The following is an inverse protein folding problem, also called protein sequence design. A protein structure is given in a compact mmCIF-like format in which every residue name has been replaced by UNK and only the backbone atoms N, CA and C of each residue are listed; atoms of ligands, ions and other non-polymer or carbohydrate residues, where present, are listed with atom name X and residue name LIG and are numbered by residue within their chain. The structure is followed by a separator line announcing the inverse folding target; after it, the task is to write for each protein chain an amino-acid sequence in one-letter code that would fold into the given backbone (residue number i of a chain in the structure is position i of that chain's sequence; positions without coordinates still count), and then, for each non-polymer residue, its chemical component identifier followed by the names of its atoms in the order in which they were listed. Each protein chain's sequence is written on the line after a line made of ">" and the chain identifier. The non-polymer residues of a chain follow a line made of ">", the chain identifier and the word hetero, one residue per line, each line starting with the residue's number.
data_IF_692176400319
#
_entry.id   IF_692176400319
#
_cell.length_a   1.000
_cell.length_b   1.000
_cell.length_c   1.000
_cell.angle_alpha   90.00
_cell.angle_beta   90.00
_cell.angle_gamma   90.00
#
_symmetry.space_group_name_H-M   'P 1'
#
loop_
_entity.id
_entity.type
_entity.pdbx_description
1 polymer ?
#
# COMPACT_ATOMS: atom_id res chain seq x y z
N UNK A 1 -12.35 1.90 -18.90
CA UNK A 1 -11.62 2.71 -17.78
C UNK A 1 -10.99 1.96 -16.60
N UNK A 2 -10.68 3.08 -15.48
CA UNK A 2 -9.81 2.10 -14.45
C UNK A 2 -10.66 2.22 -13.01
N UNK A 3 -10.23 1.54 -12.03
CA UNK A 3 -10.53 1.31 -10.77
C UNK A 3 -10.44 2.61 -10.05
N UNK A 4 -11.29 3.06 -9.65
CA UNK A 4 -11.70 4.16 -8.52
C UNK A 4 -12.32 3.89 -7.81
N UNK A 5 -12.00 4.67 -6.14
CA UNK A 5 -12.64 4.83 -5.35
C UNK A 5 -13.97 5.94 -5.00
N UNK A 6 -15.04 5.96 -5.44
CA UNK A 6 -16.50 7.37 -5.18
C UNK A 6 -16.96 7.03 -3.52
N UNK A 7 -16.65 7.67 -2.87
CA UNK A 7 -16.88 7.46 -1.16
C UNK A 7 -16.37 6.64 -0.76
N UNK A 8 -17.71 5.42 -0.10
CA UNK A 8 -17.78 4.93 0.17
C UNK A 8 -17.40 2.97 -0.60
N UNK A 9 -17.47 3.09 -1.80
CA UNK A 9 -17.58 2.27 -2.71
C UNK A 9 -16.11 2.52 -4.26
N UNK A 10 -16.40 1.15 -4.52
CA UNK A 10 -15.39 1.28 -5.61
C UNK A 10 -16.09 1.17 -7.15
N UNK A 11 -15.79 1.50 -7.93
CA UNK A 11 -16.19 2.70 -9.09
C UNK A 11 -15.25 2.26 -10.37
N UNK A 12 -16.11 1.86 -11.57
CA UNK A 12 -15.35 2.24 -12.73
C UNK A 12 -14.80 3.41 -13.58
N UNK A 13 -14.05 4.56 -13.64
CA UNK A 13 -14.14 5.86 -14.00
C UNK A 13 -12.58 6.05 -14.73
N UNK A 14 -12.76 7.43 -15.44
CA UNK A 14 -11.80 8.09 -15.74
C UNK A 14 -10.89 8.85 -14.52
N UNK A 15 -9.14 7.87 -14.36
CA UNK A 15 -8.53 8.51 -13.52
C UNK A 15 -8.20 7.12 -13.23
N UNK A 16 -9.25 6.37 -12.89
CA UNK A 16 -8.81 4.60 -11.75
C UNK A 16 -7.09 4.24 -12.18
N UNK A 17 -6.45 4.75 -13.82
CA UNK A 17 -5.42 4.14 -13.97
C UNK A 17 -4.49 5.39 -13.44
N UNK A 18 -4.77 5.87 -12.75
CA UNK A 18 -3.91 7.48 -11.90
C UNK A 18 -3.40 6.56 -10.78
N UNK A 19 -4.50 6.16 -9.79
CA UNK A 19 -4.19 5.41 -8.07
C UNK A 19 -3.53 4.45 -8.68
N UNK A 20 -4.05 3.55 -9.85
CA UNK A 20 -2.80 2.22 -10.32
C UNK A 20 -1.65 2.24 -10.16
N UNK A 21 -1.11 3.73 -11.29
CA UNK A 21 0.07 4.33 -11.64
C UNK A 21 0.64 4.48 -10.31
N UNK A 22 -0.01 5.19 -9.11
CA UNK A 22 0.75 5.93 -7.99
C UNK A 22 0.74 4.42 -6.98
N UNK A 23 0.65 3.61 -7.17
CA UNK A 23 0.50 2.32 -6.58
C UNK A 23 1.96 1.63 -6.44
N UNK A 24 1.98 1.55 -8.04
CA UNK A 24 3.55 0.93 -8.50
C UNK A 24 4.37 2.26 -8.27
N UNK A 25 4.36 3.11 -8.24
CA UNK A 25 5.61 4.48 -7.91
C UNK A 25 5.36 4.09 -6.57
N UNK A 26 4.66 3.80 -5.55
CA UNK A 26 5.00 3.88 -3.93
C UNK A 26 5.30 2.65 -3.85
N UNK A 27 5.05 0.83 -4.48
CA UNK A 27 5.04 0.62 -4.11
C UNK A 27 7.44 0.02 -4.48
N UNK A 28 7.71 0.73 -5.60
CA UNK A 28 9.02 0.45 -5.79
C UNK A 28 9.53 1.72 -5.11
N UNK A 29 8.68 2.85 -4.17
CA UNK A 29 9.87 3.65 -3.24
C UNK A 29 10.07 3.13 -2.01
N UNK A 30 9.22 2.24 -1.53
CA UNK A 30 9.06 1.67 -0.51
C UNK A 30 9.95 0.63 -0.81
N UNK A 31 10.29 0.17 -1.81
CA UNK A 31 11.68 -0.45 -1.54
C UNK A 31 13.20 -0.06 -2.19
N UNK A 32 13.24 1.30 -1.56
CA UNK A 32 14.24 2.32 -1.99
C UNK A 32 14.84 2.98 -0.90
N UNK A 33 15.46 3.77 -0.66
CA UNK A 33 16.33 4.65 0.10
C UNK A 33 15.16 6.04 0.41
N UNK A 34 14.36 6.14 -0.91
CA UNK A 34 13.97 7.61 -1.38
C UNK A 34 12.91 7.69 -0.25
N UNK A 35 12.75 8.80 0.36
CA UNK A 35 11.67 9.81 1.51
C UNK A 35 10.49 9.71 0.68
N UNK A 36 9.35 9.46 1.00
CA UNK A 36 7.82 9.65 1.19
C UNK A 36 7.49 10.64 1.77
N UNK A 37 7.41 12.09 1.29
CA UNK A 37 6.59 13.04 1.68
C UNK A 37 5.69 13.49 1.99
N UNK A 38 4.60 12.79 0.97
CA UNK A 38 2.71 12.74 1.33
C UNK A 38 2.94 11.48 0.11
N UNK A 39 1.98 10.85 1.33
CA UNK A 39 0.94 9.14 0.92
C UNK A 39 0.02 9.29 1.47
N UNK A 40 -1.11 9.46 0.53
CA UNK A 40 -2.82 9.40 1.17
C UNK A 40 -3.40 7.58 0.92
N UNK A 41 -3.98 7.22 1.81
CA UNK A 41 -4.89 5.88 1.65
C UNK A 41 -5.93 5.89 2.18
N UNK A 42 -6.90 4.99 1.93
CA UNK A 42 -7.88 4.80 2.61
C UNK A 42 -8.28 4.15 3.44
N UNK A 43 -7.43 4.48 5.00
CA UNK A 43 -6.76 3.66 5.98
C UNK A 43 -8.39 3.08 6.79
N UNK A 44 -9.66 3.74 6.37
CA UNK A 44 -10.63 4.24 7.13
C UNK A 44 -11.23 2.80 6.76
N UNK A 45 -11.52 2.19 5.61
CA UNK A 45 -12.26 1.29 4.95
C UNK A 45 -11.38 -0.03 3.85
N UNK A 46 -12.16 -1.19 4.50
CA UNK A 46 -11.39 -2.71 3.70
C UNK A 46 -12.89 -2.37 2.38
N UNK A 47 -12.39 -2.07 1.12
CA UNK A 47 -13.68 -2.22 0.23
C UNK A 47 -13.64 -3.63 -0.66
N UNK A 48 -12.47 -4.08 -0.13
CA UNK A 48 -12.41 -5.61 -1.24
C UNK A 48 -12.08 -6.68 -0.73
N UNK A 49 -12.77 -7.92 -0.77
CA UNK A 49 -12.10 -9.37 0.27
C UNK A 49 -10.95 -9.44 -0.35
N UNK A 50 -9.89 -10.02 0.18
CA UNK A 50 -8.87 -10.67 -0.30
C UNK A 50 -8.47 -12.04 -1.05
N UNK A 51 -8.86 -11.50 -2.14
CA UNK A 51 -8.19 -12.06 -3.57
C UNK A 51 -7.11 -12.25 -4.32
N UNK A 52 -6.44 -13.21 -3.32
CA UNK A 52 -4.99 -13.44 -4.28
C UNK A 52 -4.30 -12.14 -3.39
N UNK A 53 -4.09 -11.49 -2.50
CA UNK A 53 -3.38 -10.15 -2.38
C UNK A 53 -2.03 -10.81 -2.46
N UNK A 54 -1.17 -10.18 -3.09
CA UNK A 54 0.30 -10.35 -3.12
C UNK A 54 0.95 -8.81 -2.75
N UNK A 55 0.69 -8.01 -1.79
CA UNK A 55 1.16 -6.56 -1.29
C UNK A 55 0.06 -6.37 -0.04
N UNK A 56 0.97 -6.04 1.32
CA UNK A 56 0.60 -6.03 2.28
C UNK A 56 -1.01 -4.72 2.28
N UNK A 57 -1.86 -4.93 3.32
CA UNK A 57 -3.29 -4.18 3.48
C UNK A 57 -2.87 -2.82 3.51
N UNK A 58 -3.19 -1.99 3.10
CA UNK A 58 -3.23 -0.32 2.96
C UNK A 58 -2.28 0.19 2.59
N UNK A 59 -1.26 -0.44 1.31
CA UNK A 59 -0.37 -0.25 0.87
C UNK A 59 -0.92 0.57 -0.28
N UNK A 60 -1.99 0.61 -0.37
CA UNK A 60 -2.81 1.81 -1.82
C UNK A 60 -2.50 3.08 -1.80
N UNK A 61 -2.47 3.46 -2.62
CA UNK A 61 -2.27 4.90 -3.11
C UNK A 61 -3.43 6.02 -3.62
N UNK A 62 -3.86 7.14 -2.67
CA UNK A 62 -4.67 7.63 -3.18
C UNK A 62 -4.34 9.01 -3.83
N UNK A 63 -4.51 9.37 -5.47
CA UNK A 63 -4.42 10.87 -5.35
C UNK A 63 -5.74 11.79 -5.90
N UNK A 64 -5.68 12.91 -5.92
CA UNK A 64 -6.71 13.67 -6.37
C UNK A 64 -6.26 14.84 -6.61
N UNK A 65 -6.57 15.26 -8.27
CA UNK A 65 -5.96 16.49 -9.01
C UNK A 65 -6.20 17.55 -7.94
N UNK A 66 -5.45 18.24 -7.87
CA UNK A 66 -5.29 19.56 -7.04
C UNK A 66 -5.41 19.40 -5.82
N UNK A 67 -5.75 18.24 -4.93
CA UNK A 67 -5.97 18.00 -3.69
C UNK A 67 -4.97 17.43 -2.75
N UNK A 68 -5.18 16.10 -3.62
CA UNK A 68 -4.17 14.96 -2.83
C UNK A 68 -2.87 14.67 -3.64
N UNK A 69 -1.44 14.59 -3.46
CA UNK A 69 -0.45 14.37 -3.94
C UNK A 69 0.26 13.24 -3.74
N UNK A 70 1.19 12.01 -4.16
CA UNK A 70 2.19 11.27 -3.90
C UNK A 70 3.02 12.49 -3.98
N UNK A 71 4.02 12.43 -3.16
CA UNK A 71 5.10 13.04 -3.03
C UNK A 71 6.41 12.06 -2.49
N UNK A 72 7.47 12.05 -3.50
CA UNK A 72 8.76 11.33 -3.27
C UNK A 72 10.03 12.63 -2.84
N UNK A 73 10.89 12.30 -2.09
CA UNK A 73 12.54 13.72 -2.09
C UNK A 73 13.71 12.47 -2.04
N UNK A 74 14.22 13.00 -2.90
CA UNK A 74 15.75 12.27 -2.53
C UNK A 74 16.68 13.12 -1.84
N UNK A 75 16.45 12.46 -0.85
CA UNK A 75 17.74 12.57 -0.30
C UNK A 75 19.22 12.18 0.00
N UNK A 76 19.37 11.19 -0.69
CA UNK A 76 20.63 10.30 -1.33
C UNK A 76 21.47 11.10 -2.29
N UNK A 77 22.79 10.81 -1.90
CA UNK A 77 23.33 11.48 -3.18
C UNK A 77 23.65 10.81 -4.65
N UNK A 78 22.84 9.61 -4.67
CA UNK A 78 22.91 8.75 -5.85
C UNK A 78 21.45 9.09 -6.44
N UNK A 79 21.51 9.23 -8.48
CA UNK A 79 20.60 9.63 -9.05
C UNK A 79 19.60 8.39 -9.37
N UNK A 80 18.58 8.66 -9.07
CA UNK A 80 17.05 8.08 -9.15
C UNK A 80 16.54 7.74 -10.54
N UNK A 81 15.86 6.74 -11.72
CA UNK A 81 15.04 6.93 -12.15
C UNK A 81 13.65 5.95 -12.27
N UNK A 82 12.53 6.59 -12.38
CA UNK A 82 11.74 5.54 -12.60
C UNK A 82 11.15 5.42 -13.71
N UNK A 83 11.14 4.03 -14.22
CA UNK A 83 10.42 3.71 -15.88
C UNK A 83 9.64 3.05 -15.32
N UNK A 84 8.51 3.64 -15.73
CA UNK A 84 6.86 2.88 -15.95
C UNK A 84 6.86 2.66 -17.46
N UNK A 85 6.34 1.40 -17.25
CA UNK A 85 5.80 0.89 -19.57
C UNK A 85 4.48 0.37 -18.73
N UNK A 86 3.15 0.51 -20.10
CA UNK A 86 2.15 -0.22 -19.88
C UNK A 86 1.94 -1.21 -21.35
N UNK A 87 2.45 -2.70 -21.56
CA UNK A 87 2.25 -3.29 -22.36
C UNK A 87 0.38 -3.81 -22.19
N UNK A 88 0.14 -4.70 -23.28
CA UNK A 88 -1.08 -5.40 -23.64
C UNK A 88 -1.75 -5.83 -22.31
N UNK A 89 -1.05 -6.08 -21.39
CA UNK A 89 -1.43 -7.11 -19.86
C UNK A 89 -1.20 -6.08 -18.78
N UNK A 90 -0.22 -6.21 -18.77
CA UNK A 90 0.91 -5.66 -17.25
C UNK A 90 0.81 -4.17 -17.48
N UNK A 91 1.19 -3.74 -16.10
CA UNK A 91 2.10 -2.07 -16.20
C UNK A 91 3.19 -2.42 -15.31
N UNK A 92 4.36 -2.72 -15.87
CA UNK A 92 5.65 -2.84 -15.17
C UNK A 92 6.27 -1.70 -14.97
N UNK A 93 7.30 -1.62 -13.64
CA UNK A 93 7.58 -0.41 -13.33
C UNK A 93 9.24 -1.12 -12.84
N UNK A 94 10.33 -0.51 -13.01
CA UNK A 94 11.83 -0.11 -12.57
C UNK A 94 11.91 0.96 -11.92
N UNK A 95 12.48 0.80 -10.65
CA UNK A 95 13.55 2.27 -10.13
C UNK A 95 14.97 1.77 -10.04
N UNK A 96 15.87 2.13 -10.82
CA UNK A 96 17.36 2.47 -11.13
C UNK A 96 17.65 3.62 -10.07
N UNK A 97 19.30 3.32 -9.76
CA UNK A 97 19.67 4.10 -9.44
C UNK A 97 21.16 3.98 -10.45
N UNK A 98 21.85 5.09 -10.67
CA UNK A 98 23.27 5.26 -10.64
C UNK A 98 24.10 4.51 -9.95
N UNK A 99 24.03 3.96 -8.69
CA UNK A 99 25.15 3.27 -7.86
C UNK A 99 24.40 2.35 -7.21
N UNK A 100 24.98 0.62 -6.89
CA UNK A 100 24.21 -0.37 -6.31
C UNK A 100 24.24 -0.51 -4.53
N UNK A 101 23.07 0.13 -4.26
CA UNK A 101 22.42 0.29 -3.41
C UNK A 101 23.12 -0.96 -2.13
N UNK A 102 23.78 -0.35 -0.93
CA UNK A 102 24.05 -1.50 0.45
C UNK A 102 23.13 -1.96 0.36
N UNK A 103 22.22 -1.54 0.66
CA UNK A 103 20.89 -2.02 1.17
C UNK A 103 19.59 -2.62 0.28
N UNK A 104 19.13 -3.59 0.73
CA UNK A 104 18.08 -4.00 -0.06
C UNK A 104 16.85 -3.84 1.44
N UNK A 105 15.54 -3.77 1.00
CA UNK A 105 14.60 -3.51 1.55
C UNK A 105 13.47 -3.98 1.23
N UNK A 106 13.16 -4.18 2.45
CA UNK A 106 11.50 -5.77 2.48
C UNK A 106 10.60 -5.21 3.04
N UNK A 107 9.66 -4.98 2.17
CA UNK A 107 8.54 -4.83 2.69
C UNK A 107 6.99 -5.90 3.48
N UNK A 108 6.83 -5.66 4.51
CA UNK A 108 6.26 -6.97 5.20
C UNK A 108 4.80 -6.67 6.15
N UNK A 109 3.62 -7.50 5.95
CA UNK A 109 2.95 -7.19 6.96
C UNK A 109 3.07 -8.08 8.24
N UNK A 110 2.86 -7.27 9.29
CA UNK A 110 2.44 -8.10 10.44
C UNK A 110 1.15 -7.84 11.33
N UNK A 111 0.97 -8.36 12.20
CA UNK A 111 -0.09 -8.33 13.30
C UNK A 111 -1.23 -7.92 12.59
N UNK A 112 -1.65 -9.15 11.16
CA UNK A 112 -3.08 -9.13 10.21
C UNK A 112 -3.81 -10.12 11.32
N UNK A 113 -5.08 -9.31 11.34
CA UNK A 113 -6.26 -9.88 11.99
C UNK A 113 -7.56 -9.30 11.94
N UNK A 114 -8.48 -10.10 11.83
CA UNK A 114 -9.86 -9.55 11.91
C UNK A 114 -10.56 -9.36 13.27
N UNK A 115 -11.31 -8.35 13.53
CA UNK A 115 -12.31 -8.72 14.85
C UNK A 115 -13.63 -8.26 14.39
N UNK A 116 -14.59 -8.30 15.51
CA UNK A 116 -15.96 -8.05 15.77
C UNK A 116 -15.94 -7.41 16.53
N UNK A 117 -16.78 -6.05 16.20
CA UNK A 117 -16.92 -4.80 17.04
C UNK A 117 -18.40 -4.36 17.02
N UNK A 118 -19.02 -3.68 17.89
CA UNK A 118 -20.29 -3.00 17.78
C UNK A 118 -20.19 -1.82 17.31
N UNK A 119 -20.82 -1.21 16.59
CA UNK A 119 -21.23 0.19 16.60
C UNK A 119 -21.71 0.42 17.65
N UNK A 120 -21.13 1.42 18.24
CA UNK A 120 -21.73 2.54 19.57
C UNK A 120 -22.93 3.22 19.13
N UNK A 121 -23.02 3.43 17.88
CA UNK A 121 -24.57 4.36 17.49
C UNK A 121 -25.83 3.58 17.29
N UNK A 122 -25.58 2.43 16.39
CA UNK A 122 -26.33 1.62 15.51
C UNK A 122 -26.72 0.18 16.32
N UNK A 123 -25.53 -0.35 17.23
CA UNK A 123 -25.48 -1.50 17.93
C UNK A 123 -25.22 -2.57 16.99
N UNK A 124 -24.99 -2.57 15.30
CA UNK A 124 -24.57 -3.14 14.53
C UNK A 124 -23.40 -4.10 14.92
N UNK A 125 -23.49 -5.18 14.22
CA UNK A 125 -22.33 -5.79 14.50
C UNK A 125 -21.27 -5.44 12.87
N UNK A 126 -19.82 -5.19 13.38
CA UNK A 126 -19.11 -4.60 12.25
C UNK A 126 -17.99 -5.63 12.86
N UNK A 127 -17.82 -5.78 11.28
CA UNK A 127 -16.17 -6.31 11.47
C UNK A 127 -14.89 -5.20 10.61
N UNK A 128 -13.95 -5.26 11.33
CA UNK A 128 -12.55 -4.69 11.28
C UNK A 128 -11.48 -5.53 10.90
N UNK A 129 -10.43 -4.94 10.11
CA UNK A 129 -9.17 -5.33 9.61
C UNK A 129 -8.05 -4.43 10.46
N UNK A 130 -7.29 -5.38 11.15
CA UNK A 130 -5.82 -4.80 11.77
C UNK A 130 -4.80 -4.99 10.98
N UNK A 131 -4.04 -4.55 10.19
CA UNK A 131 -2.61 -4.87 10.63
C UNK A 131 -1.69 -3.80 10.65
N UNK A 132 -0.13 -4.02 10.76
CA UNK A 132 0.81 -3.11 10.70
C UNK A 132 1.93 -3.76 9.45
N UNK A 133 2.47 -2.18 8.44
CA UNK A 133 3.08 -2.69 7.64
C UNK A 133 4.40 -2.09 8.11
N UNK A 134 5.49 -2.72 7.56
CA UNK A 134 7.32 -2.51 8.61
C UNK A 134 7.82 -2.92 7.10
N UNK A 135 8.78 -2.38 6.94
CA UNK A 135 9.98 -2.21 6.31
C UNK A 135 11.54 -3.08 6.72
N UNK A 136 11.95 -4.12 6.68
CA UNK A 136 13.21 -4.26 6.73
C UNK A 136 14.37 -3.90 5.99
N UNK A 137 15.49 -3.38 6.50
CA UNK A 137 16.36 -2.70 5.91
C UNK A 137 17.73 -3.93 6.03
N UNK A 138 18.04 -4.25 4.89
CA UNK A 138 18.88 -6.07 4.67
C UNK A 138 20.33 -5.51 4.15
N UNK A 139 21.61 -5.58 4.94
CA UNK A 139 22.99 -5.38 4.00
C UNK A 139 22.67 -6.26 2.97
N UNK A 140 22.97 -6.17 1.73
CA UNK A 140 23.13 -6.77 0.75
C UNK A 140 24.08 -7.97 0.31
N UNK A 141 25.47 -7.62 1.85
CA UNK A 141 26.68 -8.24 1.44
C UNK A 141 26.48 -9.65 2.49
N UNK A 142 25.91 -8.96 3.70
CA UNK A 142 25.88 -9.71 4.91
C UNK A 142 24.84 -10.56 4.65
N UNK A 143 23.18 -10.14 4.36
CA UNK A 143 22.29 -10.99 4.11
C UNK A 143 21.52 -10.49 5.80
N UNK A 144 22.02 -9.55 6.94
CA UNK A 144 22.06 -9.40 7.97
C UNK A 144 21.04 -8.11 7.78
N UNK A 145 19.85 -7.97 8.58
CA UNK A 145 18.23 -7.33 8.80
C UNK A 145 19.34 -6.11 10.10
N UNK A 146 19.39 -5.07 9.37
CA UNK A 146 20.31 -3.84 10.15
C UNK A 146 19.56 -3.09 10.95
N UNK A 147 17.96 -3.24 10.33
CA UNK A 147 17.12 -2.21 11.14
C UNK A 147 15.45 -2.56 10.40
N UNK A 148 14.51 -2.01 11.42
CA UNK A 148 13.28 -2.36 10.58
C UNK A 148 12.44 -0.86 10.86
N UNK A 149 11.84 -0.46 10.02
CA UNK A 149 10.86 0.79 10.17
C UNK A 149 9.41 0.11 10.22
N UNK A 150 8.76 1.20 10.89
CA UNK A 150 6.77 0.72 10.80
C UNK A 150 6.50 1.20 9.63
N UNK A 151 6.18 1.38 8.56
CA UNK A 151 5.59 2.20 7.26
C UNK A 151 4.37 2.76 7.78
N UNK A 152 3.38 1.93 8.47
CA UNK A 152 1.97 2.36 8.41
C UNK A 152 0.95 1.12 9.49
N UNK A 153 -0.13 1.79 10.47
CA UNK A 153 -0.74 0.71 10.64
C UNK A 153 -1.90 1.06 10.32
N UNK A 154 -3.23 0.06 10.16
CA UNK A 154 -4.21 0.05 9.05
C UNK A 154 -5.17 -0.43 10.83
N UNK A 155 -6.57 0.34 10.69
CA UNK A 155 -7.45 -0.29 11.23
C UNK A 155 -9.05 0.39 10.60
N UNK A 156 -9.26 -0.74 9.47
CA UNK A 156 -10.15 -0.37 8.79
C UNK A 156 -11.28 -1.41 8.96
N UNK A 157 -12.59 -0.43 8.55
CA UNK A 157 -13.89 -1.14 8.54
C UNK A 157 -14.01 -1.97 7.04
N UNK A 158 -14.22 -3.01 7.25
CA UNK A 158 -15.51 -4.52 6.18
C UNK A 158 -16.15 -3.45 5.21
N UNK A 159 -16.10 -3.70 4.23
CA UNK A 159 -17.72 -3.12 3.50
C UNK A 159 -18.28 -4.06 2.54
N UNK A 160 -17.24 -5.02 2.90
CA UNK A 160 -17.76 -6.58 1.61
C UNK A 160 -18.52 -7.44 2.81
N UNK A 161 -18.83 -8.61 2.13
CA UNK A 161 -19.45 -9.67 3.09
C UNK A 161 -18.58 -10.26 3.82
N UNK A 162 -18.53 -10.09 5.19
CA UNK A 162 -17.82 -10.88 6.27
C UNK A 162 -17.46 -12.31 6.07
N UNK A 163 -18.66 -13.20 5.08
CA UNK A 163 -18.19 -14.29 4.68
C UNK A 163 -17.52 -15.13 3.83
N UNK A 164 -16.79 -13.73 3.02
CA UNK A 164 -15.76 -13.67 1.98
C UNK A 164 -14.33 -13.66 3.12
N UNK A 165 -14.35 -13.67 4.23
CA UNK A 165 -13.01 -13.74 4.99
C UNK A 165 -12.73 -15.21 4.98
N UNK A 166 -11.23 -15.24 4.88
CA UNK A 166 -11.13 -16.90 4.97
C UNK A 166 -10.13 -17.02 6.49
N UNK A 167 -9.80 -15.67 7.19
CA UNK A 167 -9.14 -15.60 7.56
C UNK A 167 -10.09 -15.48 9.71
N UNK A 168 -9.79 -16.30 10.79
CA UNK A 168 -10.52 -15.83 11.41
C UNK A 168 -11.08 -14.88 11.98
N UNK A 169 -12.22 -14.30 12.69
CA UNK A 169 -12.71 -13.37 12.52
C UNK A 169 -12.48 -13.38 14.22
N UNK A 170 -11.62 -12.72 15.22
CA UNK A 170 -11.53 -12.77 16.36
C UNK A 170 -12.49 -11.95 17.41
#
# INVERSE_FOLDING_TARGET
>A
MGLTVEGDHAAEGVGGGLCQFTNLLHWMTLHSPLTITEHHHHSGLDLSPDFKRQIPFGTGTSIVWNFLDYRVRNDTDQTFQFRVRVDDEYRRGQLRSDQPLPLKYHVREESGYFYRMRDSESGASQVRRHNVVVRDFRDKRTGLITGTERLLENDALVRYDPELIQDQIL
#
